data_IF_003774493597
#
_entry.id   IF_003774493597
#
_cell.length_a   1.000
_cell.length_b   1.000
_cell.length_c   1.000
_cell.angle_alpha   90.00
_cell.angle_beta   90.00
_cell.angle_gamma   90.00
#
_symmetry.space_group_name_H-M   'P 1'
#
loop_
_entity.id
_entity.type
_entity.pdbx_description
1 polymer ?
#
# COMPACT_ATOMS: atom_id res chain seq x y z
N UNK A 1 -11.52 28.51 7.83
CA UNK A 1 -13.28 28.26 8.28
C UNK A 1 -13.91 29.06 7.37
N UNK A 2 -13.82 30.38 6.90
CA UNK A 2 -14.97 31.00 6.38
C UNK A 2 -15.85 30.62 5.02
N UNK A 3 -15.47 29.69 4.42
CA UNK A 3 -15.92 29.02 3.78
C UNK A 3 -17.24 28.20 4.34
N UNK A 4 -16.93 27.39 5.19
CA UNK A 4 -17.28 26.44 5.73
C UNK A 4 -18.42 26.53 6.59
N UNK A 5 -18.03 27.80 7.45
CA UNK A 5 -19.10 28.53 8.04
C UNK A 5 -20.27 29.05 7.06
N UNK A 6 -19.97 29.10 6.01
CA UNK A 6 -20.85 30.40 5.23
C UNK A 6 -21.73 28.90 4.67
N UNK A 7 -20.93 28.10 3.78
CA UNK A 7 -21.57 27.20 2.88
C UNK A 7 -22.57 26.12 3.95
N UNK A 8 -21.77 25.78 4.77
CA UNK A 8 -22.68 25.04 5.91
C UNK A 8 -23.14 23.39 4.94
N UNK A 9 -21.82 23.44 4.27
CA UNK A 9 -22.17 21.70 3.30
C UNK A 9 -22.20 20.40 4.47
N UNK A 10 -23.13 19.58 4.01
CA UNK A 10 -23.53 18.57 4.81
C UNK A 10 -22.20 17.94 4.47
N UNK A 11 -21.85 17.88 5.53
CA UNK A 11 -20.21 17.45 6.17
C UNK A 11 -20.65 16.42 7.89
N UNK A 12 -20.25 15.42 7.56
CA UNK A 12 -20.29 14.65 8.74
C UNK A 12 -19.23 15.01 9.80
N UNK A 13 -20.01 15.62 11.15
CA UNK A 13 -19.75 15.93 12.30
C UNK A 13 -18.43 15.32 13.00
N UNK A 14 -17.63 14.35 12.56
CA UNK A 14 -16.74 13.77 12.84
C UNK A 14 -15.59 14.39 11.89
N UNK A 15 -15.68 14.46 10.67
CA UNK A 15 -15.06 15.68 9.61
C UNK A 15 -14.75 17.19 10.62
N UNK A 16 -16.16 17.42 10.73
CA UNK A 16 -15.81 18.95 11.35
C UNK A 16 -15.23 18.55 12.83
N UNK A 17 -14.93 17.72 13.75
CA UNK A 17 -14.56 17.87 14.90
C UNK A 17 -12.73 17.29 14.38
N UNK A 18 -12.74 16.84 13.98
CA UNK A 18 -11.04 16.73 13.01
C UNK A 18 -10.53 17.77 12.74
N UNK A 19 -10.98 19.51 12.35
CA UNK A 19 -10.92 20.71 11.93
C UNK A 19 -10.21 21.24 13.27
N UNK A 20 -8.78 21.03 13.43
CA UNK A 20 -7.66 22.05 14.62
C UNK A 20 -7.53 22.93 14.59
N UNK A 21 -8.27 24.09 15.20
CA UNK A 21 -8.06 25.43 15.12
C UNK A 21 -7.09 26.15 15.59
N UNK A 22 -5.84 25.40 15.74
CA UNK A 22 -4.70 25.17 16.41
C UNK A 22 -3.50 25.24 15.54
N UNK A 23 -3.52 26.63 14.41
CA UNK A 23 -2.74 26.43 13.64
C UNK A 23 -1.25 26.10 12.82
N UNK A 24 -0.91 26.67 14.47
CA UNK A 24 1.23 27.08 13.93
C UNK A 24 1.81 26.15 14.81
N UNK A 25 1.42 25.63 15.96
CA UNK A 25 2.48 25.13 16.92
C UNK A 25 2.38 23.60 16.13
N UNK A 26 0.91 22.96 16.01
CA UNK A 26 1.02 21.85 15.02
C UNK A 26 1.18 21.45 14.32
N UNK A 27 1.96 22.33 12.98
CA UNK A 27 2.48 22.54 12.02
C UNK A 27 3.79 22.33 11.80
N UNK A 28 4.47 22.91 12.88
CA UNK A 28 5.95 22.80 12.83
C UNK A 28 6.26 21.12 13.35
N UNK A 29 5.56 20.90 14.37
CA UNK A 29 5.63 19.59 15.16
C UNK A 29 5.78 18.59 14.09
N UNK A 30 4.57 18.70 13.43
CA UNK A 30 3.97 17.77 11.90
C UNK A 30 5.15 18.19 10.68
N UNK A 31 6.09 18.88 10.96
CA UNK A 31 7.20 18.79 9.35
C UNK A 31 7.97 18.18 10.00
N UNK A 32 8.84 18.34 11.40
CA UNK A 32 9.84 17.79 12.02
C UNK A 32 9.38 16.04 11.73
N UNK A 33 8.66 15.32 12.76
CA UNK A 33 8.28 14.29 11.96
C UNK A 33 8.03 13.70 10.61
N UNK A 34 7.57 14.40 10.08
CA UNK A 34 7.81 14.17 8.10
C UNK A 34 9.18 14.24 8.02
N UNK A 35 10.21 14.96 8.41
CA UNK A 35 11.75 15.18 8.40
C UNK A 35 12.44 13.84 8.91
N UNK A 36 11.91 13.51 10.20
CA UNK A 36 12.56 12.33 10.77
C UNK A 36 11.86 11.10 9.96
N UNK A 37 11.25 10.74 9.39
CA UNK A 37 9.90 9.54 8.93
C UNK A 37 11.05 9.44 7.67
N UNK A 38 11.62 10.42 6.71
CA UNK A 38 11.51 10.43 5.48
C UNK A 38 13.57 10.53 5.97
N UNK A 39 14.10 10.51 6.81
CA UNK A 39 15.46 10.60 6.98
C UNK A 39 15.48 8.74 7.26
N UNK A 40 14.63 8.32 8.60
CA UNK A 40 14.49 6.89 8.83
C UNK A 40 14.21 6.07 7.37
N UNK A 41 13.07 6.59 6.60
CA UNK A 41 13.06 5.53 5.34
C UNK A 41 14.08 5.32 4.43
N UNK A 42 14.70 6.75 4.28
CA UNK A 42 15.66 6.56 3.53
C UNK A 42 17.18 5.90 3.80
N UNK A 43 16.87 6.11 4.99
CA UNK A 43 18.58 5.04 5.98
C UNK A 43 18.07 3.59 5.77
N UNK A 44 16.89 3.11 5.71
CA UNK A 44 16.32 1.83 5.46
C UNK A 44 16.84 1.00 4.54
N UNK A 45 17.25 1.84 3.58
CA UNK A 45 17.13 1.44 1.66
C UNK A 45 18.24 1.89 1.37
N UNK A 46 19.03 0.86 0.33
CA UNK A 46 20.03 0.86 -0.42
C UNK A 46 19.48 1.65 -1.80
N UNK A 47 20.12 2.28 -3.00
CA UNK A 47 19.56 3.11 -4.03
C UNK A 47 18.48 2.27 -4.77
N UNK A 48 18.51 1.19 -4.65
CA UNK A 48 17.43 0.52 -5.57
C UNK A 48 16.31 -0.47 -4.78
N UNK A 49 16.21 -0.91 -3.07
CA UNK A 49 15.67 -1.40 -2.69
C UNK A 49 14.11 -0.84 -2.17
N UNK A 50 13.36 -2.12 -2.41
CA UNK A 50 11.72 -1.45 -2.24
C UNK A 50 11.54 -2.65 -0.85
N UNK A 51 10.31 -1.75 -0.19
CA UNK A 51 10.12 -2.06 1.24
C UNK A 51 8.98 -2.40 1.02
N UNK A 52 8.45 -3.72 1.35
CA UNK A 52 7.23 -4.11 1.14
C UNK A 52 6.52 -4.77 2.71
N UNK A 53 5.31 -3.94 2.75
CA UNK A 53 4.63 -4.04 3.78
C UNK A 53 3.42 -4.61 3.92
N UNK A 54 2.18 -5.00 4.63
CA UNK A 54 1.30 -5.38 4.45
C UNK A 54 0.38 -4.10 4.16
N UNK A 55 -1.05 -4.17 3.74
CA UNK A 55 -1.19 -2.89 3.00
C UNK A 55 -1.92 -2.54 4.24
N UNK A 56 -2.79 -3.23 4.92
CA UNK A 56 -3.63 -3.16 6.20
C UNK A 56 -3.35 -3.74 7.30
N UNK A 57 -3.56 -3.18 8.29
CA UNK A 57 -3.35 -3.90 9.47
C UNK A 57 -4.96 -4.77 10.30
N UNK A 58 -4.96 -5.97 9.47
CA UNK A 58 -6.80 -6.73 9.84
C UNK A 58 -7.70 -6.98 8.75
N UNK A 59 -8.65 -7.19 8.99
CA UNK A 59 -9.74 -7.74 8.38
C UNK A 59 -10.64 -6.40 7.93
N UNK A 60 -11.23 -6.48 6.40
CA UNK A 60 -12.37 -5.69 6.77
C UNK A 60 -13.22 -6.06 7.67
N UNK A 61 -13.89 -4.24 8.64
CA UNK A 61 -14.56 -4.48 9.43
C UNK A 61 -16.10 -4.95 8.48
N UNK A 62 -17.02 -5.41 9.33
CA UNK A 62 -18.48 -5.85 8.56
C UNK A 62 -18.93 -4.68 8.60
N UNK A 63 -20.22 -4.43 7.26
CA UNK A 63 -20.82 -2.99 7.18
C UNK A 63 -21.84 -3.05 8.36
N UNK A 64 -22.10 -1.76 9.22
CA UNK A 64 -22.40 -1.21 10.12
C UNK A 64 -21.69 -1.36 11.52
N UNK A 65 -20.25 -2.31 11.39
CA UNK A 65 -19.52 -2.54 12.84
C UNK A 65 -19.75 -1.29 13.83
N UNK A 66 -19.54 -1.25 15.05
CA UNK A 66 -19.16 -0.30 15.24
C UNK A 66 -17.52 0.28 15.57
N UNK A 67 -16.96 -0.64 15.13
CA UNK A 67 -15.43 -0.64 15.32
C UNK A 67 -15.45 0.67 13.55
N UNK A 68 -15.95 0.88 12.55
CA UNK A 68 -16.19 1.90 11.54
C UNK A 68 -15.59 3.23 11.78
N UNK A 69 -16.43 3.44 12.85
CA UNK A 69 -16.62 4.63 13.92
C UNK A 69 -15.50 5.14 14.88
N UNK A 70 -14.74 3.62 15.10
CA UNK A 70 -13.27 4.05 16.28
C UNK A 70 -12.18 4.35 15.43
N UNK A 71 -11.36 5.46 16.27
CA UNK A 71 -10.36 6.30 16.36
C UNK A 71 -9.57 5.07 16.36
N UNK A 72 -9.12 4.03 16.86
CA UNK A 72 -8.07 2.78 17.02
C UNK A 72 -8.14 2.33 15.47
N UNK A 73 -8.96 1.91 15.12
CA UNK A 73 -9.13 1.65 13.71
C UNK A 73 -8.86 2.03 12.37
N UNK A 74 -9.26 3.67 12.55
CA UNK A 74 -8.95 4.65 11.04
C UNK A 74 -7.35 4.59 11.62
N UNK A 75 -6.75 4.82 12.83
CA UNK A 75 -5.34 5.36 12.48
C UNK A 75 -4.94 3.87 11.99
N UNK A 76 -4.87 2.85 12.85
CA UNK A 76 -4.46 1.60 12.04
C UNK A 76 -4.06 1.33 10.81
N UNK A 77 -5.37 1.26 10.08
CA UNK A 77 -5.62 1.28 8.47
C UNK A 77 -4.77 2.63 8.05
N UNK A 78 -4.85 3.71 8.56
CA UNK A 78 -4.06 4.87 7.77
C UNK A 78 -2.06 4.90 7.92
N UNK A 79 -2.53 4.18 9.51
CA UNK A 79 -0.83 4.27 8.99
C UNK A 79 0.16 3.91 8.35
N UNK A 80 -0.17 2.74 7.48
CA UNK A 80 0.96 2.06 6.84
C UNK A 80 1.11 3.03 5.33
N UNK A 81 -0.25 3.58 5.14
CA UNK A 81 -0.15 4.07 3.73
C UNK A 81 0.14 5.89 4.01
N UNK A 82 0.33 6.23 5.68
CA UNK A 82 0.61 7.45 5.53
C UNK A 82 2.27 7.66 5.99
N UNK A 83 2.65 6.08 5.53
CA UNK A 83 4.46 6.45 5.07
C UNK A 83 4.84 6.74 3.97
N UNK A 84 3.80 6.28 3.08
CA UNK A 84 4.48 7.31 1.82
C UNK A 84 4.00 9.07 1.97
N UNK A 85 3.09 9.30 2.32
CA UNK A 85 2.53 10.94 1.79
C UNK A 85 3.82 11.47 3.00
N UNK A 86 3.94 10.66 4.48
CA UNK A 86 5.29 11.61 5.49
C UNK A 86 6.40 11.56 4.97
N UNK A 87 6.78 10.54 4.58
CA UNK A 87 8.35 10.69 3.86
C UNK A 87 8.50 11.14 2.51
N UNK A 88 7.66 11.16 1.25
CA UNK A 88 7.29 11.43 0.47
C UNK A 88 7.90 10.56 -0.84
N UNK A 89 8.02 9.02 -0.05
CA UNK A 89 8.25 7.93 -0.94
C UNK A 89 6.61 7.61 -1.71
N UNK A 90 6.73 7.04 -2.91
CA UNK A 90 5.87 6.53 -3.34
C UNK A 90 5.42 5.19 -3.30
N UNK A 91 4.12 4.89 -3.06
CA UNK A 91 3.58 3.47 -2.11
C UNK A 91 2.74 3.04 -3.29
N UNK A 92 2.58 1.67 -3.34
CA UNK A 92 1.46 0.62 -4.84
C UNK A 92 1.17 -0.69 -3.69
N UNK A 93 -0.01 -0.60 -3.54
CA UNK A 93 -0.68 -2.02 -3.07
C UNK A 93 -1.13 -2.55 -4.61
N UNK A 94 -0.33 -3.73 -3.72
CA UNK A 94 -0.93 -4.74 -4.80
C UNK A 94 -2.03 -5.98 -4.68
N UNK A 95 -3.13 -6.17 -5.01
CA UNK A 95 -4.22 -7.16 -4.08
C UNK A 95 -3.27 -8.50 -4.66
N UNK A 96 -3.52 -9.65 -4.07
CA UNK A 96 -2.38 -11.01 -4.15
C UNK A 96 -3.85 -12.09 -4.26
N UNK A 97 -5.50 -11.70 -3.60
CA UNK A 97 -5.72 -13.05 -4.00
C UNK A 97 -6.86 -12.48 -2.28
N UNK A 98 -7.51 -13.93 -1.70
CA UNK A 98 -8.37 -13.33 -0.98
C UNK A 98 -8.60 -14.74 0.21
N UNK A 99 -8.30 -14.17 0.87
CA UNK A 99 -8.03 -15.38 2.25
C UNK A 99 -9.56 -15.41 3.28
N UNK A 100 -10.21 -16.07 3.46
CA UNK A 100 -11.79 -16.57 4.20
C UNK A 100 -12.56 -15.53 3.32
N UNK A 101 -12.61 -14.88 2.29
CA UNK A 101 -13.56 -14.57 2.04
C UNK A 101 -13.15 -12.44 1.86
N UNK A 102 -12.04 -12.76 2.34
CA UNK A 102 -10.91 -11.07 2.69
C UNK A 102 -10.63 -10.87 1.45
N UNK A 103 -9.96 -10.03 1.61
CA UNK A 103 -8.77 -9.52 0.56
C UNK A 103 -7.72 -9.30 0.71
N UNK A 104 -6.73 -9.99 0.47
CA UNK A 104 -5.35 -9.39 1.26
C UNK A 104 -4.50 -8.72 -0.13
N UNK A 105 -3.54 -7.68 0.52
CA UNK A 105 -2.29 -7.52 -0.32
C UNK A 105 -2.03 -6.74 0.44
N UNK A 106 -0.37 -6.54 -0.48
CA UNK A 106 0.85 -6.14 0.05
C UNK A 106 1.26 -5.02 -0.50
N UNK A 107 2.04 -3.35 0.32
CA UNK A 107 2.02 -2.85 0.00
C UNK A 107 3.60 -2.29 -0.10
N UNK A 108 4.07 -2.20 -1.41
CA UNK A 108 5.21 -1.77 -1.65
C UNK A 108 5.46 -0.40 -1.99
N UNK A 109 6.53 0.13 -1.41
CA UNK A 109 7.04 1.58 -0.95
C UNK A 109 8.27 1.59 -1.37
N UNK A 110 8.39 3.09 -2.70
CA UNK A 110 9.78 2.94 -3.32
C UNK A 110 10.56 4.00 -3.06
N UNK A 111 11.57 4.90 -3.32
CA UNK A 111 12.28 5.95 -3.02
C UNK A 111 11.49 7.09 -3.53
N UNK A 112 11.32 8.52 -2.82
CA UNK A 112 11.04 9.49 -3.38
C UNK A 112 11.21 9.62 -4.98
N UNK A 113 10.92 9.92 -5.83
CA UNK A 113 10.74 10.00 -7.56
C UNK A 113 11.16 8.81 -8.26
N UNK A 114 10.96 7.45 -7.31
CA UNK A 114 11.39 6.11 -7.80
C UNK A 114 9.70 5.31 -8.56
N UNK A 115 8.92 5.88 -8.54
CA UNK A 115 7.50 5.75 -9.31
C UNK A 115 7.85 4.66 -10.32
N UNK A 116 8.70 5.29 -11.56
CA UNK A 116 8.65 4.84 -12.73
C UNK A 116 9.08 3.32 -12.37
N UNK A 117 10.47 3.23 -11.72
CA UNK A 117 11.35 2.01 -11.08
C UNK A 117 10.01 0.68 -10.60
N UNK A 118 9.21 1.21 -9.53
CA UNK A 118 8.14 1.03 -8.65
C UNK A 118 7.20 0.06 -9.53
N UNK A 119 6.75 1.11 -10.53
CA UNK A 119 5.51 0.36 -11.13
C UNK A 119 6.21 -0.53 -12.17
N UNK A 120 7.37 -0.53 -12.76
CA UNK A 120 8.35 -1.33 -13.82
C UNK A 120 8.09 -2.81 -12.58
N UNK A 121 8.52 -2.86 -11.59
CA UNK A 121 9.50 -3.87 -10.66
C UNK A 121 7.81 -4.62 -10.51
N UNK A 122 6.84 -3.92 -9.88
CA UNK A 122 5.37 -4.08 -9.59
C UNK A 122 4.33 -4.81 -11.28
N UNK A 123 4.79 -4.44 -12.43
CA UNK A 123 4.50 -5.02 -12.97
C UNK A 123 5.43 -6.27 -13.51
N UNK A 124 6.34 -6.52 -13.22
CA UNK A 124 7.08 -7.76 -13.55
C UNK A 124 6.97 -9.11 -12.43
N UNK A 125 6.58 -8.37 -11.25
CA UNK A 125 6.15 -9.28 -10.05
C UNK A 125 4.37 -9.77 -10.39
N UNK A 126 3.53 -8.80 -10.86
CA UNK A 126 2.45 -9.15 -11.07
C UNK A 126 1.87 -10.32 -12.62
N UNK A 127 3.04 -10.12 -13.47
CA UNK A 127 3.11 -11.13 -14.23
C UNK A 127 3.66 -12.50 -13.80
N UNK A 128 4.84 -12.32 -13.17
CA UNK A 128 5.12 -13.71 -12.49
C UNK A 128 4.35 -14.28 -11.89
N UNK A 129 3.57 -13.63 -10.87
CA UNK A 129 2.34 -13.63 -9.77
C UNK A 129 1.10 -14.53 -10.85
N UNK A 130 0.41 -14.03 -11.46
CA UNK A 130 0.26 -14.82 -12.97
C UNK A 130 0.24 -16.65 -13.39
N UNK A 131 1.54 -16.02 -13.79
CA UNK A 131 1.64 -17.34 -13.63
C UNK A 131 1.94 -18.56 -13.38
N UNK A 132 2.67 -18.08 -11.89
CA UNK A 132 3.02 -19.15 -10.81
C UNK A 132 1.44 -19.68 -10.22
N UNK A 133 0.11 -18.20 -10.52
CA UNK A 133 -1.16 -18.75 -9.84
C UNK A 133 -1.92 -19.93 -10.84
N UNK A 134 -1.49 -19.50 -12.13
CA UNK A 134 -2.20 -20.07 -13.35
C UNK A 134 -1.44 -21.56 -13.48
N UNK A 135 -0.43 -21.80 -13.04
CA UNK A 135 0.81 -23.20 -12.72
C UNK A 135 0.13 -23.98 -11.37
N UNK A 136 -0.44 -23.06 -10.37
CA UNK A 136 -1.28 -24.03 -9.19
C UNK A 136 -2.50 -24.55 -9.52
N UNK A 137 -3.31 -23.77 -10.65
CA UNK A 137 -4.46 -24.38 -11.13
C UNK A 137 -4.24 -25.70 -11.86
N UNK A 138 -3.50 -25.13 -12.47
CA UNK A 138 -2.79 -26.91 -13.38
C UNK A 138 -2.74 -27.82 -12.99
N UNK A 139 -1.62 -27.57 -11.90
CA UNK A 139 -1.53 -28.66 -10.84
C UNK A 139 -2.29 -29.68 -10.23
N UNK A 140 -4.19 -29.03 -9.70
CA UNK A 140 -4.96 -29.00 -8.96
C UNK A 140 -5.41 -29.92 -10.45
N UNK A 141 -5.63 -29.34 -11.82
CA UNK A 141 -6.44 -30.20 -12.82
C UNK A 141 -5.36 -31.54 -13.12
N UNK A 142 -4.18 -31.95 -12.61
CA UNK A 142 -3.48 -32.90 -12.97
C UNK A 142 -2.65 -32.79 -14.28
N UNK A 143 -3.01 -31.38 -14.87
CA UNK A 143 -2.52 -30.74 -16.27
C UNK A 143 -0.48 -30.15 -16.32
N UNK A 144 0.09 -31.62 -15.79
CA UNK A 144 1.45 -30.88 -15.42
C UNK A 144 2.08 -30.59 -16.57
N UNK A 145 2.02 -30.98 -17.81
CA UNK A 145 2.50 -30.21 -19.00
C UNK A 145 2.73 -28.99 -19.16
N UNK A 146 1.38 -28.04 -18.97
CA UNK A 146 1.01 -27.11 -18.87
C UNK A 146 1.34 -26.16 -17.60
N UNK A 147 1.29 -26.85 -16.44
CA UNK A 147 1.71 -26.61 -14.96
C UNK A 147 3.36 -26.06 -15.12
N UNK A 148 4.30 -26.94 -15.73
CA UNK A 148 5.34 -26.78 -15.88
C UNK A 148 6.03 -25.86 -16.91
N UNK A 149 5.37 -25.65 -18.07
CA UNK A 149 5.52 -24.54 -19.04
C UNK A 149 5.07 -22.99 -18.76
N UNK A 150 3.90 -23.04 -17.55
CA UNK A 150 3.86 -21.72 -16.75
C UNK A 150 5.08 -21.26 -15.49
N UNK A 151 5.54 -22.55 -14.73
CA UNK A 151 6.64 -22.21 -13.96
C UNK A 151 7.81 -21.57 -14.81
N UNK A 152 8.11 -22.09 -15.89
CA UNK A 152 9.31 -21.77 -16.81
C UNK A 152 8.92 -20.25 -16.98
N UNK A 153 7.60 -19.87 -17.56
CA UNK A 153 7.35 -18.35 -17.87
C UNK A 153 7.56 -17.55 -16.96
N UNK A 154 7.25 -18.39 -15.41
CA UNK A 154 8.01 -17.09 -14.17
C UNK A 154 9.40 -16.80 -14.25
N UNK A 155 9.77 -17.81 -14.26
CA UNK A 155 11.14 -17.54 -13.93
C UNK A 155 12.13 -17.13 -14.85
N UNK A 156 11.68 -17.19 -16.52
CA UNK A 156 12.36 -16.36 -17.28
C UNK A 156 12.18 -14.99 -17.40
N UNK A 157 11.00 -14.24 -16.68
CA UNK A 157 10.58 -12.94 -16.06
C UNK A 157 11.66 -12.59 -15.30
N UNK A 158 12.01 -13.47 -14.48
CA UNK A 158 12.95 -12.88 -13.35
C UNK A 158 14.68 -12.60 -14.00
N UNK A 159 14.84 -13.74 -14.27
CA UNK A 159 15.73 -13.73 -15.57
C UNK A 159 15.93 -12.50 -16.45
N UNK A 160 15.12 -11.71 -17.08
CA UNK A 160 14.81 -10.30 -17.64
C UNK A 160 14.95 -9.07 -17.06
N UNK A 161 14.30 -9.33 -15.77
CA UNK A 161 14.74 -8.10 -14.80
C UNK A 161 15.73 -8.01 -13.85
N UNK A 162 16.53 -9.09 -13.91
CA UNK A 162 18.14 -8.17 -13.49
C UNK A 162 19.34 -7.76 -14.19
N UNK A 163 18.78 -7.94 -15.49
CA UNK A 163 19.64 -7.36 -16.51
C UNK A 163 19.13 -5.86 -16.82
N UNK A 164 18.36 -4.87 -16.22
CA UNK A 164 17.88 -3.50 -16.76
C UNK A 164 18.75 -2.74 -15.96
#
# INVERSE_FOLDING_TARGET
MEWINSVKPDVDAFIIGNLSDDGELSINSSQDARKEVRVALNALRKDDGILVIPTVLGCPPKLNARELSSSNYNVQTSCLTSLSSMSGCCQVALPLGTHDKCPISVSFIARHGGDQFLLDTIQTIKVATYYSNRAAAFLELASYRQAKADCTSAIDIDQKGSTG
#
